data_IF_617249173958
#
_entry.id   IF_617249173958
#
_cell.length_a   1.000
_cell.length_b   1.000
_cell.length_c   1.000
_cell.angle_alpha   90.00
_cell.angle_beta   90.00
_cell.angle_gamma   90.00
#
_symmetry.space_group_name_H-M   'P 1'
#
loop_
_entity.id
_entity.type
_entity.pdbx_description
1 polymer ?
#
# COMPACT_ATOMS: atom_id res chain seq x y z
N UNK A 1 12.90 3.05 -21.72
CA UNK A 1 11.91 4.26 -21.40
C UNK A 1 12.33 5.09 -20.30
N UNK A 2 12.13 4.21 -18.88
CA UNK A 2 12.74 4.46 -17.52
C UNK A 2 14.00 5.05 -17.45
N UNK A 3 15.08 4.55 -18.31
CA UNK A 3 16.33 4.26 -17.79
C UNK A 3 17.16 6.35 -18.03
N UNK A 4 16.69 6.73 -18.85
CA UNK A 4 17.35 7.94 -19.27
C UNK A 4 16.76 8.98 -18.18
N UNK A 5 15.61 9.10 -17.94
CA UNK A 5 15.11 9.58 -16.35
C UNK A 5 15.34 9.78 -15.64
N UNK A 6 16.09 8.59 -15.23
CA UNK A 6 16.68 7.93 -13.70
C UNK A 6 17.87 8.72 -14.36
N UNK A 7 18.79 8.73 -14.74
CA UNK A 7 19.74 9.56 -15.46
C UNK A 7 19.86 10.49 -14.57
N UNK A 8 19.14 11.20 -15.25
CA UNK A 8 18.76 13.01 -14.86
C UNK A 8 18.59 13.07 -13.79
N UNK A 9 17.53 12.30 -13.26
CA UNK A 9 16.90 12.64 -11.27
C UNK A 9 18.33 12.45 -10.69
N UNK A 10 19.39 11.23 -11.10
CA UNK A 10 20.01 11.14 -10.13
C UNK A 10 21.43 12.17 -10.36
N UNK A 11 21.42 12.82 -11.32
CA UNK A 11 22.64 14.00 -12.17
C UNK A 11 21.97 15.41 -11.21
N UNK A 12 21.04 15.70 -11.21
CA UNK A 12 20.14 17.07 -11.35
C UNK A 12 19.66 16.60 -9.37
N UNK A 13 19.73 15.72 -9.02
CA UNK A 13 19.61 15.45 -7.38
C UNK A 13 18.07 16.21 -6.88
N UNK A 14 16.96 16.31 -7.52
CA UNK A 14 16.01 17.18 -7.07
C UNK A 14 15.39 16.65 -5.85
N UNK A 15 15.97 15.77 -4.79
CA UNK A 15 15.84 15.46 -3.43
C UNK A 15 16.65 14.83 -3.01
N UNK A 16 16.61 14.32 -1.39
CA UNK A 16 17.75 13.94 -0.92
C UNK A 16 17.06 12.58 -0.31
N UNK A 17 17.14 11.53 -1.25
CA UNK A 17 16.85 10.38 -0.19
C UNK A 17 17.16 9.71 0.70
N UNK A 18 16.10 9.73 1.90
CA UNK A 18 16.47 9.19 3.21
C UNK A 18 16.39 7.78 3.35
N UNK A 19 15.08 7.53 3.40
CA UNK A 19 14.63 5.92 2.78
C UNK A 19 14.01 5.49 2.28
N UNK A 20 13.75 4.03 2.31
CA UNK A 20 12.48 3.49 1.59
C UNK A 20 10.99 3.83 2.58
N UNK A 21 9.93 4.17 2.56
CA UNK A 21 9.01 4.15 3.19
C UNK A 21 8.53 2.85 3.56
N UNK A 22 8.74 2.65 4.97
CA UNK A 22 8.34 1.13 5.67
C UNK A 22 6.94 1.19 6.27
N UNK A 23 5.83 0.54 5.60
CA UNK A 23 4.17 1.59 6.12
C UNK A 23 3.85 0.16 7.13
N UNK A 24 3.88 0.59 8.34
CA UNK A 24 3.16 0.12 9.55
C UNK A 24 1.11 0.04 9.13
N UNK A 25 0.89 -1.27 9.00
CA UNK A 25 -0.77 -1.53 9.07
C UNK A 25 -0.93 -2.03 10.43
N UNK A 26 -2.82 -2.30 10.75
CA UNK A 26 -3.20 -2.95 11.89
C UNK A 26 -4.49 -2.92 10.89
N UNK A 27 -5.40 -3.70 11.39
CA UNK A 27 -6.70 -3.64 11.26
C UNK A 27 -7.49 -4.85 12.32
N UNK A 28 -9.04 -4.31 12.61
CA UNK A 28 -9.31 -5.26 13.79
C UNK A 28 -10.42 -6.28 12.85
N UNK A 29 -10.45 -7.22 13.66
CA UNK A 29 -11.57 -8.27 12.68
C UNK A 29 -12.94 -8.47 13.72
N UNK A 30 -13.30 -7.46 14.38
CA UNK A 30 -14.39 -7.71 15.08
C UNK A 30 -15.28 -7.78 14.57
N UNK A 31 -15.56 -6.82 13.58
CA UNK A 31 -16.29 -6.79 12.17
C UNK A 31 -16.28 -7.16 11.03
N UNK A 32 -14.99 -7.20 10.55
CA UNK A 32 -14.51 -7.37 9.36
C UNK A 32 -13.21 -8.37 9.25
N UNK A 33 -13.48 -8.90 8.35
CA UNK A 33 -12.68 -10.46 8.11
C UNK A 33 -11.79 -10.40 6.72
N UNK A 34 -10.95 -10.92 6.20
CA UNK A 34 -10.34 -10.79 4.73
C UNK A 34 -9.62 -9.77 4.35
N UNK A 35 -8.87 -8.91 5.61
CA UNK A 35 -8.03 -7.46 4.93
C UNK A 35 -7.26 -8.12 4.50
N UNK A 36 -6.57 -7.66 3.65
CA UNK A 36 -4.94 -8.06 2.44
C UNK A 36 -3.94 -7.70 3.15
N UNK A 37 -2.93 -8.49 3.19
CA UNK A 37 -1.95 -8.97 4.15
C UNK A 37 -0.76 -9.38 3.87
N UNK A 38 0.16 -9.57 4.45
CA UNK A 38 1.53 -10.61 3.76
C UNK A 38 0.88 -11.91 3.44
N UNK A 39 0.38 -12.40 4.16
CA UNK A 39 -0.37 -13.83 4.38
C UNK A 39 -1.69 -14.21 3.33
N UNK A 40 -2.16 -13.03 2.61
CA UNK A 40 -3.15 -12.56 1.84
C UNK A 40 -2.93 -11.43 0.54
N UNK A 41 -2.04 -11.53 -0.45
CA UNK A 41 -1.87 -10.06 -0.81
C UNK A 41 -2.43 -10.08 -2.13
N UNK A 42 -3.99 -9.67 -2.28
CA UNK A 42 -4.95 -9.99 -3.33
C UNK A 42 -5.13 -8.35 -3.71
N UNK A 43 -4.77 -7.37 -3.08
CA UNK A 43 -4.59 -6.40 -3.10
C UNK A 43 -3.02 -5.40 -2.01
N UNK A 44 -2.67 -4.37 -2.11
CA UNK A 44 -1.85 -3.34 -0.92
C UNK A 44 -3.23 -3.33 -0.49
N UNK A 45 -2.35 -3.08 1.27
CA UNK A 45 -2.89 -3.29 2.28
C UNK A 45 -3.19 -1.88 3.00
N UNK A 46 -2.83 -1.04 2.37
CA UNK A 46 -3.35 0.33 3.20
C UNK A 46 -4.80 1.11 2.76
N UNK A 47 -4.99 0.73 4.06
CA UNK A 47 -6.54 1.74 4.20
C UNK A 47 -6.37 3.24 3.74
N UNK A 48 -5.63 3.98 3.78
CA UNK A 48 -5.73 5.62 3.07
C UNK A 48 -5.35 5.77 1.46
N UNK A 49 -6.24 6.55 1.22
CA UNK A 49 -6.15 7.37 0.07
C UNK A 49 -6.97 6.43 -0.88
N UNK A 50 -6.43 6.00 -2.29
CA UNK A 50 -7.10 5.45 -3.27
C UNK A 50 -7.44 4.11 -3.38
N UNK A 51 -6.15 3.15 -2.92
CA UNK A 51 -6.57 1.64 -2.43
C UNK A 51 -7.42 1.46 -1.70
N UNK A 52 -7.94 2.08 -0.79
CA UNK A 52 -9.34 1.09 -0.01
C UNK A 52 -10.49 1.04 -1.01
N UNK A 53 -10.41 1.31 -1.67
CA UNK A 53 -11.87 1.37 -2.65
C UNK A 53 -11.47 -0.59 -3.36
N UNK A 54 -10.21 -0.65 -3.74
CA UNK A 54 -9.87 -1.90 -4.23
C UNK A 54 -10.24 -3.34 -3.14
N UNK A 55 -9.85 -2.56 -1.83
CA UNK A 55 -10.03 -3.82 -0.64
C UNK A 55 -11.79 -4.07 -0.05
N UNK A 56 -12.47 -2.84 -0.30
CA UNK A 56 -13.87 -3.13 0.37
C UNK A 56 -14.40 -4.03 -0.32
N UNK A 57 -14.64 -4.29 -0.96
CA UNK A 57 -15.42 -5.29 -2.25
C UNK A 57 -15.26 -6.72 -1.86
N UNK A 58 -14.13 -7.15 -1.19
CA UNK A 58 -13.38 -8.23 -0.55
C UNK A 58 -13.31 -8.21 1.07
N UNK A 59 -13.67 -7.31 1.69
CA UNK A 59 -13.83 -7.75 3.01
C UNK A 59 -15.15 -8.28 3.53
N UNK A 60 -14.98 -9.36 4.23
CA UNK A 60 -16.07 -9.96 4.68
C UNK A 60 -16.76 -9.32 6.41
N UNK A 61 -18.22 -9.16 6.42
CA UNK A 61 -18.50 -8.76 7.29
C UNK A 61 -18.70 -10.54 8.49
N UNK A 62 -18.09 -9.92 9.55
CA UNK A 62 -18.77 -11.10 10.62
C UNK A 62 -19.77 -11.32 11.02
N UNK A 63 -21.11 -10.38 10.45
CA UNK A 63 -22.27 -10.70 11.29
C UNK A 63 -22.77 -10.21 12.82
N UNK A 64 -22.04 -9.76 13.17
CA UNK A 64 -21.91 -8.84 14.55
C UNK A 64 -22.82 -7.47 14.38
#
# INVERSE_FOLDING_TARGET
MGIEGLKEAVTQMPGIPTFGYIGFIAWDQTYWTNWPGAENPYTQPYTHWGPFKYMTPFLQSTGR
#
